data_IF_601167434912
#
_entry.id   IF_601167434912
#
_cell.length_a   1.000
_cell.length_b   1.000
_cell.length_c   1.000
_cell.angle_alpha   90.00
_cell.angle_beta   90.00
_cell.angle_gamma   90.00
#
_symmetry.space_group_name_H-M   'P 1'
#
loop_
_entity.id
_entity.type
_entity.pdbx_description
1 polymer ?
#
# COMPACT_ATOMS: atom_id res chain seq x y z
N UNK A 1 -6.79 15.37 14.97
CA UNK A 1 -5.62 15.82 14.87
C UNK A 1 -5.20 14.36 14.55
N UNK A 2 -4.19 14.41 13.05
CA UNK A 2 -3.58 12.86 12.36
C UNK A 2 -2.03 13.10 13.48
N UNK A 3 -2.40 12.24 14.53
CA UNK A 3 -1.48 11.59 15.34
C UNK A 3 0.01 11.09 14.67
N UNK A 4 0.96 11.31 14.21
CA UNK A 4 2.05 11.10 13.21
C UNK A 4 3.05 10.68 14.19
N UNK A 5 2.85 9.33 14.68
CA UNK A 5 3.55 8.27 15.59
C UNK A 5 5.43 8.75 14.95
N UNK A 6 6.04 9.74 15.98
CA UNK A 6 7.44 9.58 15.96
C UNK A 6 8.13 8.32 15.92
N UNK A 7 8.09 7.75 16.57
CA UNK A 7 8.13 6.09 16.58
C UNK A 7 8.40 5.38 15.57
N UNK A 8 7.46 5.78 14.75
CA UNK A 8 7.39 5.04 12.94
C UNK A 8 8.10 5.85 12.18
N UNK A 9 8.22 7.27 12.19
CA UNK A 9 9.45 8.33 11.65
C UNK A 9 10.31 7.67 11.79
N UNK A 10 10.81 7.31 12.96
CA UNK A 10 12.08 7.22 13.30
C UNK A 10 12.92 5.56 12.62
N UNK A 11 11.80 4.79 12.43
CA UNK A 11 11.83 3.62 11.94
C UNK A 11 11.28 2.35 13.20
N UNK A 12 11.29 2.81 14.03
CA UNK A 12 10.62 1.88 14.79
C UNK A 12 9.30 1.37 14.71
N UNK A 13 9.44 0.34 13.91
CA UNK A 13 7.90 0.13 13.24
C UNK A 13 7.63 -1.49 13.84
N UNK A 14 9.00 -2.22 14.08
CA UNK A 14 8.84 -3.47 14.85
C UNK A 14 9.39 -3.18 16.08
N UNK A 15 8.58 -4.20 17.24
CA UNK A 15 8.83 -4.22 18.76
C UNK A 15 8.51 -5.99 19.13
N UNK A 16 9.32 -6.16 20.16
CA UNK A 16 9.48 -7.57 20.76
C UNK A 16 8.32 -7.36 21.91
N UNK A 17 7.27 -7.84 22.09
CA UNK A 17 6.68 -8.45 23.31
C UNK A 17 6.71 -9.63 24.24
N UNK A 18 7.62 -9.45 25.07
CA UNK A 18 7.74 -10.48 25.77
C UNK A 18 6.95 -11.04 27.18
N UNK A 19 6.36 -11.57 26.86
CA UNK A 19 5.73 -12.48 28.91
C UNK A 19 6.90 -13.00 29.05
N UNK A 20 7.59 -12.35 30.62
CA UNK A 20 8.86 -13.37 30.56
C UNK A 20 8.60 -13.80 32.32
N UNK A 21 8.83 -15.29 32.22
CA UNK A 21 8.16 -15.75 33.69
C UNK A 21 9.54 -16.89 34.38
N UNK A 22 9.37 -16.95 35.59
CA UNK A 22 10.59 -17.84 35.95
C UNK A 22 10.91 -18.70 35.14
N UNK A 23 10.07 -19.49 34.22
CA UNK A 23 9.65 -21.02 33.83
C UNK A 23 9.76 -20.82 32.18
N UNK A 24 9.29 -19.60 31.47
CA UNK A 24 9.28 -19.49 30.09
C UNK A 24 9.93 -18.01 29.84
N UNK A 25 9.85 -17.47 28.54
CA UNK A 25 9.27 -16.36 28.09
C UNK A 25 8.94 -17.01 26.43
N UNK A 26 7.68 -16.20 26.42
CA UNK A 26 6.72 -16.09 25.34
C UNK A 26 6.79 -14.68 24.33
N UNK A 27 7.54 -14.86 23.65
CA UNK A 27 7.98 -13.87 22.80
C UNK A 27 6.74 -13.71 21.43
N UNK A 28 6.65 -12.48 21.08
CA UNK A 28 6.14 -12.05 19.98
C UNK A 28 6.50 -10.87 19.32
N UNK A 29 6.84 -10.33 17.83
CA UNK A 29 7.54 -9.99 17.30
C UNK A 29 6.43 -9.22 16.03
N UNK A 30 6.07 -8.51 16.59
CA UNK A 30 5.19 -7.27 15.87
C UNK A 30 5.69 -6.44 15.07
N UNK A 31 5.51 -6.16 13.77
CA UNK A 31 5.40 -5.06 12.53
C UNK A 31 3.79 -4.15 12.73
N UNK A 32 4.39 -3.29 12.85
CA UNK A 32 3.49 -2.11 12.22
C UNK A 32 3.58 -1.59 10.71
N UNK A 33 2.63 -1.55 10.23
CA UNK A 33 2.75 -0.91 8.64
C UNK A 33 1.61 0.07 8.35
N UNK A 34 1.93 1.22 7.82
CA UNK A 34 0.87 2.04 7.60
C UNK A 34 0.35 1.74 5.96
N UNK A 35 -0.99 1.92 5.87
CA UNK A 35 -1.66 1.93 4.58
C UNK A 35 -1.67 2.77 3.49
N UNK A 36 -1.35 3.48 2.93
CA UNK A 36 -0.05 5.17 1.90
C UNK A 36 -1.80 5.46 2.29
N UNK A 37 -3.20 4.77 1.15
CA UNK A 37 -4.28 5.04 1.39
C UNK A 37 -5.22 5.29 2.21
N UNK A 38 -5.01 4.59 3.81
CA UNK A 38 -5.80 4.55 4.69
C UNK A 38 -4.43 4.90 6.03
N UNK A 39 -4.28 6.40 6.07
CA UNK A 39 -3.49 6.92 7.08
C UNK A 39 -3.66 6.64 8.62
N UNK A 40 -5.04 6.48 8.95
CA UNK A 40 -5.53 6.56 9.95
C UNK A 40 -5.60 5.24 10.65
N UNK A 41 -5.47 3.40 9.75
CA UNK A 41 -5.58 2.09 10.05
C UNK A 41 -3.99 1.70 10.10
N UNK A 42 -3.57 2.01 11.29
CA UNK A 42 -2.13 0.62 11.20
C UNK A 42 -2.54 -0.73 11.11
N UNK A 43 -1.69 -1.46 10.67
CA UNK A 43 -1.70 -2.90 10.15
C UNK A 43 -0.82 -3.40 10.87
N UNK A 44 -1.24 -4.02 12.27
CA UNK A 44 -0.02 -5.23 12.73
C UNK A 44 0.18 -6.31 12.25
N UNK A 45 1.12 -6.95 12.09
CA UNK A 45 1.91 -8.35 11.57
C UNK A 45 2.58 -8.96 11.96
N UNK A 46 2.00 -9.81 12.26
CA UNK A 46 3.27 -11.11 13.45
C UNK A 46 4.04 -11.04 12.41
N UNK A 47 5.78 -10.90 12.68
CA UNK A 47 6.59 -11.67 11.93
C UNK A 47 6.96 -12.81 12.61
N UNK A 48 7.39 -13.15 13.64
CA UNK A 48 7.67 -14.38 14.70
C UNK A 48 6.97 -14.21 15.79
N UNK A 49 7.29 -15.45 16.51
CA UNK A 49 6.45 -15.85 17.38
C UNK A 49 7.20 -16.93 18.30
N UNK A 50 7.16 -17.39 19.39
CA UNK A 50 8.12 -18.58 20.18
C UNK A 50 7.88 -18.23 21.66
N UNK A 51 7.60 -19.71 22.01
CA UNK A 51 7.90 -20.18 23.64
C UNK A 51 9.49 -20.53 23.64
N UNK A 52 10.19 -19.86 24.33
CA UNK A 52 11.22 -20.19 25.13
C UNK A 52 10.76 -20.46 26.40
N UNK A 53 11.45 -22.43 26.69
CA UNK A 53 11.61 -22.54 28.24
C UNK A 53 12.87 -22.36 28.42
N UNK A 54 12.38 -22.20 29.61
CA UNK A 54 14.02 -22.07 30.91
C UNK A 54 14.27 -22.99 32.19
N UNK A 55 15.07 -23.62 32.22
CA UNK A 55 15.41 -24.13 34.03
C UNK A 55 15.19 -23.51 35.00
N UNK A 56 14.37 -23.81 36.11
CA UNK A 56 14.18 -22.75 37.20
C UNK A 56 15.24 -22.35 37.99
N UNK A 57 16.27 -23.42 37.96
CA UNK A 57 17.65 -23.15 38.64
C UNK A 57 18.61 -22.07 37.75
N UNK A 58 18.20 -22.14 36.43
CA UNK A 58 19.48 -20.76 35.72
C UNK A 58 19.44 -19.49 36.15
N UNK A 59 20.26 -18.98 36.39
CA UNK A 59 20.44 -17.81 36.24
C UNK A 59 20.04 -16.83 35.30
N UNK A 60 19.69 -15.66 35.52
CA UNK A 60 18.80 -15.04 34.59
C UNK A 60 20.01 -13.94 33.42
N UNK A 61 21.08 -14.31 33.63
CA UNK A 61 22.31 -13.86 32.64
C UNK A 61 22.31 -15.29 31.23
N UNK A 62 21.91 -16.29 31.74
CA UNK A 62 21.74 -17.55 31.41
C UNK A 62 20.17 -17.53 30.25
N UNK A 63 19.17 -17.43 30.97
CA UNK A 63 17.98 -17.35 30.39
C UNK A 63 18.04 -16.22 29.17
N UNK A 64 18.79 -15.08 29.41
CA UNK A 64 19.06 -13.75 28.41
C UNK A 64 19.63 -14.12 27.09
N UNK A 65 20.77 -15.06 27.17
CA UNK A 65 21.81 -15.71 26.10
C UNK A 65 20.86 -16.73 25.36
N UNK A 66 20.20 -17.15 25.94
CA UNK A 66 19.33 -18.35 25.55
C UNK A 66 18.50 -17.59 24.30
N UNK A 67 17.86 -16.51 25.09
CA UNK A 67 16.71 -15.73 24.03
C UNK A 67 17.54 -14.95 23.20
N UNK A 68 18.73 -14.21 23.20
CA UNK A 68 19.28 -14.07 21.96
C UNK A 68 19.83 -14.78 21.44
N UNK A 69 20.31 -16.10 21.65
CA UNK A 69 20.59 -16.98 20.49
C UNK A 69 19.33 -17.34 19.81
N UNK A 70 17.98 -17.41 20.47
CA UNK A 70 16.96 -17.70 19.47
C UNK A 70 16.72 -16.88 18.57
N UNK A 71 16.49 -15.34 18.72
CA UNK A 71 16.74 -14.48 18.56
C UNK A 71 17.12 -14.25 16.89
N UNK A 72 18.55 -14.36 17.36
CA UNK A 72 19.58 -14.69 16.12
C UNK A 72 19.37 -16.04 15.35
N UNK A 73 19.01 -16.83 15.78
CA UNK A 73 18.47 -17.97 14.70
C UNK A 73 17.10 -18.08 14.25
N UNK A 74 16.24 -16.87 14.68
CA UNK A 74 15.43 -16.55 13.94
C UNK A 74 15.56 -15.13 12.83
N UNK A 75 16.82 -14.78 12.70
CA UNK A 75 17.06 -13.37 11.69
C UNK A 75 16.05 -12.44 12.24
N UNK A 76 15.94 -12.14 13.82
CA UNK A 76 15.18 -11.60 13.82
C UNK A 76 16.03 -10.11 14.12
N UNK A 77 16.03 -9.00 13.43
CA UNK A 77 16.85 -7.65 13.76
C UNK A 77 16.25 -6.68 15.04
N UNK A 78 15.39 -7.05 15.31
CA UNK A 78 14.97 -6.02 16.31
C UNK A 78 14.82 -6.05 17.67
N UNK A 79 15.25 -4.66 17.86
CA UNK A 79 16.16 -4.37 18.94
C UNK A 79 15.00 -3.83 20.26
N UNK A 80 14.30 -2.93 19.84
CA UNK A 80 12.95 -2.53 20.48
C UNK A 80 12.42 -3.38 21.36
N UNK A 81 12.20 -3.82 23.15
CA UNK A 81 11.30 -4.68 23.87
C UNK A 81 10.72 -4.25 24.31
N UNK A 82 9.29 -4.79 24.71
CA UNK A 82 8.57 -4.68 25.82
C UNK A 82 7.92 -5.66 26.84
N UNK A 83 8.15 -5.89 27.79
CA UNK A 83 7.55 -6.83 28.91
C UNK A 83 6.88 -6.17 30.05
N UNK A 84 6.43 -7.08 30.94
CA UNK A 84 5.48 -7.09 32.18
C UNK A 84 6.29 -7.19 33.03
N UNK A 85 6.31 -7.12 33.93
CA UNK A 85 7.32 -7.73 35.76
C UNK A 85 5.65 -8.57 36.16
N UNK A 86 5.97 -9.91 36.07
CA UNK A 86 4.69 -11.04 36.41
C UNK A 86 4.88 -11.78 37.78
N UNK A 87 6.10 -10.88 38.59
CA UNK A 87 6.69 -11.40 39.76
C UNK A 87 4.78 -11.37 40.95
N UNK A 88 4.81 -11.78 42.14
CA UNK A 88 4.46 -12.01 43.04
C UNK A 88 4.22 -10.75 44.15
N UNK A 89 5.47 -9.88 43.43
CA UNK A 89 5.82 -8.52 43.99
C UNK A 89 4.96 -7.26 43.52
N UNK A 90 4.21 -7.84 42.22
CA UNK A 90 3.50 -6.44 42.06
C UNK A 90 2.32 -6.63 42.85
N UNK A 91 1.46 -5.12 42.92
CA UNK A 91 0.24 -5.18 43.68
C UNK A 91 -0.19 -3.98 42.78
N UNK A 92 -1.40 -4.37 42.48
CA UNK A 92 -2.47 -3.14 42.22
C UNK A 92 -3.64 -3.13 42.80
N UNK A 93 -3.63 -1.70 43.29
CA UNK A 93 -4.21 -1.30 44.51
C UNK A 93 -5.40 -0.03 43.81
N UNK A 94 -6.50 -0.32 43.35
CA UNK A 94 -7.85 0.41 43.51
C UNK A 94 -8.31 1.55 44.67
N UNK A 95 -8.34 2.78 44.22
CA UNK A 95 -8.40 3.52 45.59
C UNK A 95 -9.45 4.95 44.48
N UNK A 96 -10.24 5.86 45.50
CA UNK A 96 -10.38 7.11 45.57
C UNK A 96 -9.66 8.15 46.07
N UNK A 97 -8.92 9.32 45.54
CA UNK A 97 -8.21 10.53 45.90
C UNK A 97 -9.15 11.50 46.14
N UNK A 98 -8.75 11.75 47.43
CA UNK A 98 -10.28 13.09 47.53
C UNK A 98 -10.00 14.32 46.37
N UNK A 99 -11.09 14.87 46.40
CA UNK A 99 -11.03 16.21 45.76
C UNK A 99 -10.40 17.47 46.42
N UNK A 100 -9.63 18.21 45.66
CA UNK A 100 -8.59 19.12 45.72
C UNK A 100 -7.18 18.86 45.91
N UNK A 101 -6.84 17.09 45.97
CA UNK A 101 -5.62 16.97 45.63
C UNK A 101 -4.81 17.20 44.42
N UNK A 102 -4.13 17.98 44.29
CA UNK A 102 -3.10 18.32 42.61
C UNK A 102 -2.61 17.21 42.60
N UNK A 103 -1.52 17.01 43.58
CA UNK A 103 -0.35 15.98 43.44
C UNK A 103 -0.69 14.89 43.86
N UNK A 104 -1.05 14.26 43.13
CA UNK A 104 -1.39 12.66 43.03
C UNK A 104 -0.41 11.49 44.06
N UNK A 105 0.99 11.55 43.19
CA UNK A 105 1.92 11.03 43.63
C UNK A 105 2.83 11.27 45.09
N UNK A 106 2.22 12.70 45.47
CA UNK A 106 3.09 13.14 46.64
C UNK A 106 2.06 12.21 47.79
N UNK A 107 0.59 12.54 47.40
CA UNK A 107 -0.51 11.69 48.27
C UNK A 107 -0.44 10.30 48.22
N UNK A 108 0.28 9.58 47.15
CA UNK A 108 0.43 8.16 47.50
C UNK A 108 1.99 7.74 47.81
N UNK A 109 2.95 8.38 48.12
CA UNK A 109 4.11 8.36 48.77
C UNK A 109 3.75 8.33 50.26
N UNK A 110 2.50 9.58 50.75
CA UNK A 110 2.37 9.71 52.34
C UNK A 110 0.99 8.53 53.04
N UNK A 111 0.46 7.75 51.98
CA UNK A 111 -0.58 6.74 52.06
C UNK A 111 -0.12 5.47 52.02
N UNK A 112 1.11 5.28 50.90
CA UNK A 112 1.95 4.16 50.42
C UNK A 112 1.71 2.76 51.65
N UNK A 113 1.90 2.96 52.88
CA UNK A 113 1.92 2.15 53.84
C UNK A 113 0.67 1.53 54.09
N UNK A 114 -0.12 2.52 54.20
CA UNK A 114 -1.74 1.95 54.07
C UNK A 114 -1.88 1.69 52.89
N UNK A 115 -1.89 1.52 52.16
CA UNK A 115 -2.48 1.11 50.50
C UNK A 115 -1.54 -0.51 50.27
N UNK A 116 -0.36 -0.42 50.59
CA UNK A 116 0.50 -1.72 50.38
C UNK A 116 -0.19 -2.72 51.51
N UNK A 117 -0.51 -2.52 52.65
CA UNK A 117 -0.70 -2.90 54.30
C UNK A 117 0.88 -3.65 55.07
N UNK A 118 1.58 -3.06 54.16
CA UNK A 118 2.89 -3.89 54.86
C UNK A 118 3.94 -2.65 55.10
N UNK A 119 4.68 -2.67 56.06
CA UNK A 119 5.71 -2.02 56.43
C UNK A 119 6.78 -1.79 55.76
N UNK A 120 6.66 -1.55 54.00
CA UNK A 120 7.96 -1.38 53.75
C UNK A 120 8.46 0.12 52.77
N UNK A 121 10.03 0.39 53.65
CA UNK A 121 10.78 1.29 53.45
C UNK A 121 10.21 2.09 51.99
N UNK A 122 9.73 3.26 51.97
CA UNK A 122 9.09 3.51 50.68
C UNK A 122 10.59 4.01 49.07
N UNK A 123 11.44 4.17 49.63
CA UNK A 123 13.22 4.02 48.53
C UNK A 123 13.23 2.37 48.10
N UNK A 124 12.33 1.71 47.95
CA UNK A 124 12.40 0.50 48.00
C UNK A 124 11.18 0.17 46.70
N UNK A 125 10.09 0.87 46.87
CA UNK A 125 8.83 0.92 46.14
C UNK A 125 9.07 1.84 44.78
N UNK A 126 8.70 1.60 43.74
CA UNK A 126 8.28 2.27 42.60
C UNK A 126 6.43 2.27 41.99
N UNK A 127 6.04 3.25 41.92
CA UNK A 127 4.46 3.06 41.38
C UNK A 127 4.11 4.10 40.71
N UNK A 128 3.16 3.94 39.89
CA UNK A 128 2.57 3.89 38.43
C UNK A 128 1.11 3.90 38.76
N UNK A 129 0.49 5.34 38.32
CA UNK A 129 -1.08 5.86 38.49
C UNK A 129 -1.80 5.92 37.42
N UNK A 130 -2.98 5.49 37.20
CA UNK A 130 -3.70 5.42 35.87
C UNK A 130 -4.97 6.00 36.49
N UNK A 131 -5.62 7.18 35.63
CA UNK A 131 -6.90 8.16 36.34
C UNK A 131 -7.66 7.29 35.16
N UNK A 132 -8.62 6.57 35.97
CA UNK A 132 -10.08 5.95 35.67
C UNK A 132 -10.77 6.69 35.79
N UNK A 133 -11.32 7.30 36.28
CA UNK A 133 -12.59 8.46 36.66
C UNK A 133 -12.30 9.58 37.48
N UNK A 134 -12.71 10.92 37.00
CA UNK A 134 -12.94 12.03 37.59
C UNK A 134 -14.21 12.16 38.18
N UNK A 135 -14.40 12.16 39.77
CA UNK A 135 -15.72 12.77 40.18
C UNK A 135 -15.75 13.44 40.95
N UNK A 136 -16.92 14.31 41.30
CA UNK A 136 -16.99 15.43 42.27
C UNK A 136 -16.66 14.81 43.81
N UNK A 137 -16.69 13.76 43.95
CA UNK A 137 -16.30 13.23 45.00
C UNK A 137 -14.75 12.96 45.24
N UNK A 138 -14.00 12.87 44.11
CA UNK A 138 -12.22 12.86 43.96
C UNK A 138 -12.22 12.05 42.27
N UNK A 139 -10.76 11.69 42.47
CA UNK A 139 -10.30 10.79 41.35
C UNK A 139 -10.24 9.68 41.75
N UNK A 140 -10.74 8.85 40.85
CA UNK A 140 -10.76 6.79 41.26
C UNK A 140 -9.15 6.43 40.16
N UNK A 141 -8.39 5.91 40.83
CA UNK A 141 -7.15 5.61 40.10
C UNK A 141 -6.77 4.29 40.55
N UNK A 142 -5.87 3.93 39.93
CA UNK A 142 -5.86 2.42 39.91
C UNK A 142 -3.65 2.38 40.06
N UNK A 143 -3.20 1.92 41.25
CA UNK A 143 -2.26 2.41 41.53
C UNK A 143 -1.42 0.92 42.00
N UNK A 144 -0.42 1.10 41.18
CA UNK A 144 0.05 -0.16 40.77
C UNK A 144 1.91 -0.17 41.12
N UNK A 145 2.04 -1.16 42.18
CA UNK A 145 3.35 -0.81 42.90
C UNK A 145 4.26 -1.78 42.60
N UNK A 146 5.71 -1.65 42.57
CA UNK A 146 6.07 -2.59 42.34
C UNK A 146 7.69 -2.50 42.76
N UNK A 147 8.69 -3.61 43.33
CA UNK A 147 9.75 -3.37 43.97
C UNK A 147 10.78 -3.11 42.90
N UNK A 148 11.44 -1.98 43.35
CA UNK A 148 12.77 -1.32 42.47
C UNK A 148 14.04 -2.54 42.01
N UNK A 149 14.36 -3.31 42.77
CA UNK A 149 14.57 -4.57 42.37
C UNK A 149 14.80 -5.48 41.57
N UNK A 150 13.01 -5.72 40.84
CA UNK A 150 12.41 -6.37 39.93
C UNK A 150 12.63 -5.50 38.81
N UNK A 151 12.48 -4.23 38.89
CA UNK A 151 12.86 -3.33 37.44
C UNK A 151 13.98 -3.65 37.30
N UNK A 152 14.88 -3.33 37.99
CA UNK A 152 16.62 -3.70 37.73
C UNK A 152 16.52 -4.79 37.17
N UNK A 153 16.48 -6.08 37.51
CA UNK A 153 16.30 -7.49 37.52
C UNK A 153 15.93 -7.41 35.87
N UNK A 154 14.80 -7.15 35.48
CA UNK A 154 13.76 -7.13 34.03
C UNK A 154 15.04 -6.48 33.01
N UNK A 155 15.48 -5.32 34.04
CA UNK A 155 16.66 -4.04 32.75
C UNK A 155 17.65 -4.90 32.85
N UNK A 156 18.39 -5.91 33.18
CA UNK A 156 19.66 -6.07 33.73
C UNK A 156 19.30 -7.37 32.62
N UNK A 157 18.04 -8.31 32.43
CA UNK A 157 17.65 -9.39 31.02
C UNK A 157 17.98 -9.21 30.35
N UNK A 158 17.12 -7.96 29.68
CA UNK A 158 16.72 -7.23 28.49
C UNK A 158 18.04 -6.74 28.00
N UNK A 159 19.27 -6.51 28.86
CA UNK A 159 20.17 -5.30 28.01
C UNK A 159 21.24 -6.98 28.29
N UNK A 160 21.29 -7.81 28.82
CA UNK A 160 22.26 -8.64 28.27
C UNK A 160 21.73 -9.84 27.05
N UNK A 161 20.17 -9.50 27.17
CA UNK A 161 19.67 -10.21 25.93
C UNK A 161 20.25 -9.35 24.41
N UNK A 162 20.69 -7.97 24.54
CA UNK A 162 20.92 -7.31 23.50
C UNK A 162 19.33 -6.78 23.22
N UNK A 163 18.78 -6.48 24.34
CA UNK A 163 17.47 -5.62 23.83
C UNK A 163 17.70 -4.20 24.17
N UNK A 164 16.89 -3.43 23.81
CA UNK A 164 16.38 -2.25 24.24
C UNK A 164 14.94 -1.95 25.07
N UNK A 165 14.93 -1.55 26.14
CA UNK A 165 13.47 -2.14 26.77
C UNK A 165 12.51 -0.39 26.52
N UNK A 166 11.79 -0.58 25.84
CA UNK A 166 11.22 0.34 25.74
C UNK A 166 9.71 0.58 26.43
N UNK A 167 9.35 -0.29 27.04
CA UNK A 167 8.09 -0.26 27.43
C UNK A 167 8.39 -1.25 28.69
N UNK A 168 8.21 -1.25 30.28
CA UNK A 168 8.07 -2.21 31.13
C UNK A 168 6.57 -1.95 31.97
N UNK A 169 6.48 -3.21 32.06
CA UNK A 169 4.59 -2.86 32.70
C UNK A 169 4.62 -4.35 33.26
N UNK A 170 3.67 -3.98 34.40
CA UNK A 170 3.59 -4.29 35.81
C UNK A 170 2.02 -5.51 35.68
N UNK A 171 1.81 -6.80 35.98
CA UNK A 171 1.33 -7.79 36.32
C UNK A 171 0.35 -8.22 34.17
N UNK A 172 -0.53 -8.54 34.52
CA UNK A 172 -1.01 -8.81 32.87
C UNK A 172 -1.71 -8.13 32.11
N UNK A 173 -2.03 -6.96 32.97
CA UNK A 173 -3.54 -6.17 32.77
C UNK A 173 -3.04 -5.25 31.28
N UNK A 174 -1.73 -5.55 30.26
CA UNK A 174 -1.68 -5.18 29.02
C UNK A 174 -1.91 -6.05 28.16
N UNK A 175 -2.58 -7.61 28.35
CA UNK A 175 -2.57 -8.29 27.79
C UNK A 175 -4.50 -8.09 27.17
N UNK A 176 -5.20 -6.79 27.62
CA UNK A 176 -6.47 -6.14 27.35
C UNK A 176 -6.13 -5.25 25.86
N UNK A 177 -5.09 -4.96 25.77
CA UNK A 177 -4.74 -4.07 24.32
C UNK A 177 -5.21 -4.68 23.17
N UNK A 178 -5.25 -6.00 23.59
CA UNK A 178 -5.45 -6.99 22.29
C UNK A 178 -7.11 -6.46 21.92
N UNK A 179 -8.04 -6.42 22.31
CA UNK A 179 -9.12 -6.13 22.73
C UNK A 179 -9.32 -4.93 21.45
N UNK A 180 -8.81 -3.60 21.61
CA UNK A 180 -8.76 -2.75 21.25
C UNK A 180 -8.19 -2.51 19.39
N UNK A 181 -7.56 -3.74 19.38
CA UNK A 181 -6.89 -4.49 17.67
C UNK A 181 -8.31 -4.61 16.88
N UNK A 182 -8.68 -6.23 17.61
CA UNK A 182 -9.29 -6.80 17.11
C UNK A 182 -11.18 -6.84 16.91
N UNK A 183 -11.47 -5.27 17.86
CA UNK A 183 -12.53 -5.53 17.54
C UNK A 183 -13.12 -3.86 17.48
N UNK A 184 -13.51 -3.73 15.81
CA UNK A 184 -14.64 -2.96 14.99
C UNK A 184 -15.73 -2.84 15.77
N UNK A 185 -15.62 -3.09 17.34
CA UNK A 185 -17.31 -3.22 17.46
C UNK A 185 -17.14 -2.42 18.92
N UNK A 186 -18.19 -1.43 18.38
CA UNK A 186 -18.75 -0.83 20.35
C UNK A 186 -18.76 -1.40 20.78
N UNK A 187 -17.64 -1.61 22.18
CA UNK A 187 -17.91 -2.53 23.42
C UNK A 187 -18.42 -1.25 24.50
N UNK A 188 -19.75 -1.40 24.53
CA UNK A 188 -20.52 -0.62 25.29
C UNK A 188 -20.66 -1.69 27.02
N UNK A 189 -20.53 -2.62 26.99
CA UNK A 189 -20.22 -3.26 28.33
C UNK A 189 -19.65 -4.56 27.89
N UNK A 190 -18.05 -4.54 28.59
CA UNK A 190 -17.43 -6.03 28.46
C UNK A 190 -16.42 -6.35 29.51
N UNK A 191 -16.03 -8.03 29.38
CA UNK A 191 -15.23 -8.41 30.39
C UNK A 191 -14.27 -9.42 29.72
N UNK A 192 -12.93 -8.93 29.99
CA UNK A 192 -12.24 -9.56 29.92
C UNK A 192 -11.45 -10.35 30.54
N UNK A 193 -11.23 -11.54 30.60
CA UNK A 193 -10.57 -12.68 31.68
C UNK A 193 -9.18 -13.13 31.03
N UNK A 194 -8.10 -12.97 31.98
CA UNK A 194 -6.43 -13.32 31.11
C UNK A 194 -6.71 -14.31 32.15
N UNK A 195 -6.40 -15.68 31.59
CA UNK A 195 -5.83 -16.47 32.57
C UNK A 195 -4.19 -16.69 32.77
N UNK A 196 -3.51 -16.53 34.09
CA UNK A 196 -2.18 -16.70 33.98
C UNK A 196 -2.32 -18.12 34.91
N UNK A 197 -0.88 -18.59 34.83
CA UNK A 197 -0.73 -19.83 36.06
C UNK A 197 -1.32 -19.95 36.95
N UNK A 198 -1.17 -18.93 38.05
CA UNK A 198 -1.57 -19.43 39.49
C UNK A 198 -3.09 -18.38 39.70
N UNK A 199 -3.38 -17.37 38.61
CA UNK A 199 -4.48 -16.53 38.71
C UNK A 199 -5.15 -16.25 37.65
N UNK A 200 -6.65 -15.37 37.57
CA UNK A 200 -7.39 -14.82 36.74
C UNK A 200 -7.39 -13.35 37.01
N UNK A 201 -6.86 -12.88 36.27
CA UNK A 201 -7.19 -11.16 36.25
C UNK A 201 -8.16 -10.96 35.45
N UNK A 202 -9.24 -10.38 35.56
CA UNK A 202 -10.48 -9.80 34.86
C UNK A 202 -10.56 -8.27 34.95
N UNK A 203 -10.39 -7.77 34.06
CA UNK A 203 -10.61 -6.44 33.25
C UNK A 203 -12.34 -6.00 32.68
N UNK A 204 -13.33 -5.28 33.62
CA UNK A 204 -14.06 -4.76 33.08
C UNK A 204 -13.96 -3.32 32.14
N UNK A 205 -14.74 -3.59 31.25
CA UNK A 205 -14.77 -2.16 30.12
C UNK A 205 -16.29 -1.52 30.15
N UNK A 206 -16.17 -0.02 30.01
CA UNK A 206 -17.74 0.51 29.52
C UNK A 206 -17.21 1.17 28.13
N UNK A 207 -18.26 1.52 27.06
CA UNK A 207 -17.62 2.01 26.06
C UNK A 207 -16.44 2.10 25.46
N UNK A 208 -15.32 0.99 25.56
CA UNK A 208 -14.37 0.69 25.34
C UNK A 208 -13.09 1.51 26.33
N UNK A 209 -13.66 1.88 27.15
CA UNK A 209 -12.84 2.30 28.00
C UNK A 209 -12.70 1.13 29.71
N UNK A 210 -11.40 1.37 30.17
CA UNK A 210 -11.37 0.34 31.35
C UNK A 210 -11.87 0.92 32.68
N UNK A 211 -12.46 0.20 33.29
CA UNK A 211 -13.58 0.79 34.45
C UNK A 211 -12.36 0.52 35.97
N UNK A 212 -11.95 -1.02 35.23
CA UNK A 212 -11.68 -1.96 36.59
C UNK A 212 -10.98 -2.78 36.34
N UNK A 213 -9.67 -3.20 37.29
CA UNK A 213 -8.89 -4.25 36.62
C UNK A 213 -8.66 -5.16 38.35
N UNK A 214 -9.17 -6.72 38.36
CA UNK A 214 -9.02 -7.15 40.17
C UNK A 214 -8.64 -8.72 39.39
N UNK A 215 -7.55 -9.22 40.60
CA UNK A 215 -7.80 -10.51 40.54
C UNK A 215 -8.68 -11.31 41.23
N UNK A 216 -9.01 -12.11 40.50
CA UNK A 216 -10.45 -13.12 40.72
C UNK A 216 -9.85 -14.60 41.45
N UNK A 217 -9.75 -15.05 42.36
CA UNK A 217 -9.75 -16.04 43.34
C UNK A 217 -11.00 -16.90 43.65
N UNK A 218 -12.25 -16.38 42.41
CA UNK A 218 -13.69 -17.23 42.53
C UNK A 218 -13.15 -18.08 41.25
N UNK A 219 -14.15 -19.28 41.00
CA UNK A 219 -14.21 -20.36 39.99
C UNK A 219 -14.50 -19.62 38.86
N UNK A 220 -14.46 -19.27 38.01
CA UNK A 220 -14.90 -18.71 36.93
C UNK A 220 -16.39 -19.25 36.53
N UNK A 221 -16.70 -20.05 36.72
CA UNK A 221 -18.08 -20.80 36.22
C UNK A 221 -19.16 -20.45 36.53
N UNK A 222 -19.59 -19.07 36.85
CA UNK A 222 -20.88 -18.22 37.07
C UNK A 222 -20.56 -16.93 36.35
N UNK A 223 -20.43 -16.44 35.36
CA UNK A 223 -20.47 -15.63 34.67
C UNK A 223 -21.72 -16.27 33.50
N UNK A 224 -23.12 -15.13 34.29
CA UNK A 224 -24.38 -15.01 33.39
C UNK A 224 -24.10 -14.55 32.64
N UNK A 225 -24.26 -14.83 31.10
CA UNK A 225 -23.48 -13.36 29.57
C UNK A 225 -24.96 -13.20 29.33
N UNK A 226 -26.00 -12.69 30.22
CA UNK A 226 -26.91 -11.75 29.59
C UNK A 226 -27.28 -10.26 29.32
N UNK A 227 -25.90 -9.78 29.65
CA UNK A 227 -25.84 -8.07 29.50
C UNK A 227 -24.31 -7.64 28.76
N UNK A 228 -23.31 -8.18 29.06
CA UNK A 228 -22.45 -7.78 28.62
C UNK A 228 -21.32 -9.32 27.78
N UNK A 229 -20.56 -8.19 26.61
CA UNK A 229 -19.62 -9.09 25.94
C UNK A 229 -18.26 -9.76 27.01
N UNK A 230 -18.41 -11.28 26.54
CA UNK A 230 -16.87 -11.86 27.42
C UNK A 230 -16.02 -12.29 27.01
N UNK A 231 -14.69 -12.04 26.87
CA UNK A 231 -13.44 -12.41 26.43
C UNK A 231 -12.81 -13.11 27.36
N UNK A 232 -12.04 -14.15 26.32
CA UNK A 232 -11.18 -14.68 27.46
C UNK A 232 -10.16 -15.13 26.17
N UNK A 233 -8.71 -14.92 27.29
CA UNK A 233 -7.49 -15.45 26.83
C UNK A 233 -6.15 -15.73 27.92
N UNK A 234 -5.38 -16.30 27.41
CA UNK A 234 -3.93 -16.79 28.38
C UNK A 234 -4.15 -18.49 28.64
N UNK A 235 -3.18 -18.64 29.21
CA UNK A 235 -2.78 -19.87 29.31
C UNK A 235 -3.41 -21.21 29.41
N UNK A 236 -4.52 -21.20 30.63
CA UNK A 236 -5.59 -22.03 30.81
C UNK A 236 -6.96 -21.82 30.04
N UNK A 237 -7.09 -21.11 29.25
CA UNK A 237 -8.16 -20.53 28.49
C UNK A 237 -8.91 -21.87 27.97
N UNK A 238 -8.60 -22.78 27.47
CA UNK A 238 -8.55 -24.32 26.68
C UNK A 238 -9.89 -24.59 28.08
N UNK A 239 -8.92 -24.77 29.37
CA UNK A 239 -9.76 -25.36 30.21
C UNK A 239 -10.93 -24.78 30.64
N UNK A 240 -10.84 -23.24 30.68
CA UNK A 240 -12.07 -23.01 31.19
C UNK A 240 -13.67 -22.77 30.17
N UNK A 241 -14.35 -23.93 31.06
CA UNK A 241 -15.53 -24.02 29.69
C UNK A 241 -16.37 -22.86 29.99
N UNK A 242 -16.40 -21.82 29.37
CA UNK A 242 -17.27 -20.45 29.35
C UNK A 242 -18.09 -20.84 28.03
N UNK A 243 -19.47 -21.34 28.69
CA UNK A 243 -20.66 -20.69 27.80
C UNK A 243 -20.82 -19.45 27.40
N UNK A 244 -21.17 -19.38 26.08
CA UNK A 244 -21.09 -17.80 25.71
C UNK A 244 -20.10 -16.70 25.91
N UNK A 245 -18.93 -17.24 26.02
CA UNK A 245 -17.46 -16.37 26.22
C UNK A 245 -16.20 -16.20 24.68
N UNK A 246 -16.29 -15.33 23.95
CA UNK A 246 -15.84 -15.14 22.94
C UNK A 246 -13.70 -15.34 23.58
N UNK A 247 -13.16 -16.58 23.07
CA UNK A 247 -11.57 -16.86 23.15
C UNK A 247 -10.77 -16.10 21.91
N UNK A 248 -10.03 -14.98 22.61
CA UNK A 248 -9.74 -13.85 22.32
C UNK A 248 -7.92 -14.60 21.56
N UNK A 249 -8.05 -15.23 19.93
CA UNK A 249 -6.87 -15.15 19.34
C UNK A 249 -6.14 -14.49 18.59
N UNK A 250 -5.08 -13.79 19.44
CA UNK A 250 -4.20 -12.04 18.87
C UNK A 250 -3.62 -12.34 18.01
N UNK A 251 -4.19 -11.35 17.00
CA UNK A 251 -3.70 -11.78 15.82
C UNK A 251 -3.62 -13.41 14.36
N UNK A 252 -4.46 -14.01 15.14
CA UNK A 252 -4.64 -15.00 14.39
C UNK A 252 -3.29 -16.15 15.41
N UNK A 253 -2.97 -15.95 16.40
CA UNK A 253 -1.82 -16.90 17.45
C UNK A 253 -3.10 -16.91 18.56
N UNK A 254 -2.37 -18.27 19.14
CA UNK A 254 -2.43 -18.69 20.07
C UNK A 254 -2.86 -18.04 21.55
N UNK A 255 -3.97 -18.18 22.39
CA UNK A 255 -4.38 -17.61 23.37
C UNK A 255 -3.49 -17.16 24.54
N UNK A 256 -2.52 -17.80 24.86
CA UNK A 256 -1.07 -17.09 25.67
C UNK A 256 -0.18 -16.06 25.25
N UNK A 257 -0.25 -16.30 23.96
CA UNK A 257 0.10 -14.47 22.89
C UNK A 257 -0.48 -13.62 23.45
N UNK A 258 -1.52 -13.87 24.32
CA UNK A 258 -2.51 -12.09 24.50
C UNK A 258 -1.48 -10.87 25.26
N UNK A 259 -0.61 -11.45 26.04
CA UNK A 259 -0.09 -10.67 27.04
C UNK A 259 1.03 -9.92 26.07
N UNK A 260 2.23 -10.76 25.21
CA UNK A 260 2.99 -10.39 24.65
C UNK A 260 2.80 -9.11 23.39
N UNK A 261 1.92 -9.70 22.74
CA UNK A 261 0.75 -9.01 21.89
C UNK A 261 0.29 -7.44 22.08
N UNK A 262 -0.37 -7.69 23.67
CA UNK A 262 -0.51 -6.55 24.25
C UNK A 262 0.03 -5.54 24.54
N UNK A 263 1.67 -6.06 25.06
CA UNK A 263 2.79 -5.00 25.53
C UNK A 263 3.42 -4.24 23.91
N UNK A 264 3.32 -5.72 22.65
CA UNK A 264 4.06 -4.72 21.74
C UNK A 264 2.95 -3.53 21.06
N UNK A 265 1.53 -3.50 21.35
CA UNK A 265 0.71 -3.05 21.17
C UNK A 265 0.84 -1.90 21.82
N UNK A 266 0.70 -1.70 23.05
CA UNK A 266 1.32 -0.50 23.90
C UNK A 266 2.70 0.06 23.42
N UNK A 267 3.66 -0.55 23.14
CA UNK A 267 4.89 -0.41 22.65
C UNK A 267 5.15 0.76 21.48
N UNK A 268 4.21 0.21 20.67
CA UNK A 268 3.97 1.16 19.05
C UNK A 268 3.02 2.27 19.41
N UNK A 269 1.60 1.81 20.91
CA UNK A 269 0.91 2.80 21.01
C UNK A 269 0.67 3.11 22.46
N UNK A 270 1.85 4.30 23.10
CA UNK A 270 1.52 4.26 24.59
C UNK A 270 0.23 5.16 25.07
N UNK A 271 -0.48 5.40 24.14
CA UNK A 271 -1.65 5.94 24.45
C UNK A 271 -2.56 5.41 25.27
N UNK A 272 -2.69 3.52 24.84
CA UNK A 272 -3.34 2.60 24.98
C UNK A 272 -3.07 2.29 26.82
N UNK A 273 -1.80 2.74 27.39
CA UNK A 273 -1.47 2.26 28.69
C UNK A 273 -0.55 3.59 29.48
N UNK A 274 -0.78 4.03 30.07
CA UNK A 274 -0.05 5.13 30.56
C UNK A 274 1.20 4.39 31.42
N UNK A 275 1.25 3.28 32.05
CA UNK A 275 1.77 3.25 33.03
C UNK A 275 3.02 2.20 32.53
N UNK A 276 3.80 2.78 32.65
CA UNK A 276 5.56 2.66 32.74
C UNK A 276 6.24 2.71 33.61
N UNK A 277 7.33 1.49 34.15
CA UNK A 277 7.93 1.47 35.26
C UNK A 277 9.68 1.86 34.68
N UNK A 278 9.78 1.88 33.67
CA UNK A 278 11.28 2.62 33.11
C UNK A 278 11.39 3.32 33.65
N UNK A 279 12.63 4.13 33.94
CA UNK A 279 12.88 5.31 34.87
C UNK A 279 13.07 6.55 33.91
N UNK A 280 12.94 7.84 34.15
CA UNK A 280 12.85 9.00 33.69
C UNK A 280 14.29 9.40 32.48
N UNK A 281 15.40 8.47 33.19
CA UNK A 281 16.51 9.01 32.46
C UNK A 281 16.33 7.68 31.43
N UNK A 282 15.91 6.48 31.62
CA UNK A 282 16.00 5.68 30.12
C UNK A 282 14.77 6.17 29.10
N UNK A 283 13.45 6.34 29.62
CA UNK A 283 12.88 7.02 28.83
C UNK A 283 13.13 8.36 28.21
N UNK A 284 13.76 9.29 28.60
CA UNK A 284 14.56 10.36 27.96
C UNK A 284 15.66 9.95 27.00
N UNK A 285 16.48 8.85 27.32
CA UNK A 285 17.40 8.59 26.54
C UNK A 285 16.74 7.63 25.33
N UNK A 286 15.58 6.97 25.35
CA UNK A 286 14.99 6.39 24.29
C UNK A 286 14.22 7.81 23.20
N UNK A 287 13.75 8.66 23.88
CA UNK A 287 12.86 9.57 23.11
C UNK A 287 13.89 10.42 22.50
N UNK A 288 15.38 11.04 23.25
CA UNK A 288 16.37 11.49 22.17
C UNK A 288 17.12 10.62 21.26
N UNK A 289 16.99 9.02 21.80
CA UNK A 289 17.64 8.68 19.77
C UNK A 289 16.39 8.41 19.48
N UNK A 290 15.10 8.08 19.56
CA UNK A 290 13.95 8.77 18.77
C UNK A 290 14.24 10.12 17.65
N UNK A 291 13.99 10.93 18.28
CA UNK A 291 14.63 12.33 17.92
C UNK A 291 15.89 12.63 17.10
N UNK A 292 17.11 11.96 17.53
CA UNK A 292 17.81 12.17 16.82
C UNK A 292 18.19 10.65 15.39
N UNK A 293 17.57 9.57 15.42
CA UNK A 293 17.33 8.89 14.01
C UNK A 293 16.28 9.70 13.66
N UNK A 294 15.28 10.43 13.86
CA UNK A 294 14.70 11.15 13.20
C UNK A 294 15.22 12.33 12.23
N UNK A 295 15.87 13.09 13.01
CA UNK A 295 16.85 14.14 12.53
C UNK A 295 17.91 13.48 11.22
N UNK A 296 18.56 12.42 11.57
CA UNK A 296 19.33 11.41 10.64
C UNK A 296 18.82 11.64 9.19
N UNK A 297 17.73 11.09 9.32
CA UNK A 297 16.53 10.44 8.19
C UNK A 297 16.37 11.52 7.15
N UNK A 298 15.69 12.88 8.16
CA UNK A 298 15.37 14.02 7.32
C UNK A 298 16.51 14.37 6.67
N UNK A 299 17.35 14.56 7.22
CA UNK A 299 18.86 15.32 6.83
C UNK A 299 19.36 14.31 5.83
N UNK A 300 19.30 12.98 5.54
CA UNK A 300 19.42 12.24 4.36
C UNK A 300 18.37 12.50 3.22
N UNK A 301 17.17 12.57 3.68
CA UNK A 301 16.40 12.61 2.90
C UNK A 301 16.28 14.33 2.16
N UNK A 302 16.80 14.79 3.04
CA UNK A 302 17.19 16.98 2.18
C UNK A 302 18.19 16.41 1.35
N UNK A 303 19.16 16.27 2.12
CA UNK A 303 20.20 15.70 0.98
C UNK A 303 20.38 15.27 -0.53
N UNK A 304 19.27 13.61 -0.21
CA UNK A 304 18.94 13.06 -0.84
C UNK A 304 18.24 13.64 -2.29
N UNK A 305 17.43 14.46 -1.43
CA UNK A 305 16.19 15.10 -2.47
C UNK A 305 17.46 16.36 -3.49
N UNK A 306 18.11 17.00 -2.73
CA UNK A 306 19.43 18.16 -3.08
C UNK A 306 19.86 17.64 -4.62
N UNK A 307 20.90 16.37 -4.07
CA UNK A 307 21.82 15.49 -5.29
C UNK A 307 20.51 15.28 -6.10
N UNK A 308 19.33 14.68 -5.91
CA UNK A 308 18.68 14.51 -7.37
C UNK A 308 18.29 15.65 -8.15
N UNK A 309 17.86 17.10 -7.12
CA UNK A 309 17.28 18.07 -7.83
C UNK A 309 18.74 19.09 -8.69
N UNK A 310 20.02 18.75 -8.30
CA UNK A 310 21.44 18.82 -8.55
C UNK A 310 21.51 18.05 -9.83
N UNK A 311 21.08 16.51 -10.16
CA UNK A 311 21.72 15.61 -10.75
C UNK A 311 20.48 16.41 -12.02
N UNK A 312 18.93 16.58 -11.75
CA UNK A 312 18.25 16.47 -13.06
C UNK A 312 18.63 17.48 -14.09
N UNK A 313 18.95 18.87 -13.63
CA UNK A 313 19.36 19.82 -14.92
C UNK A 313 20.17 19.70 -15.28
N UNK A 314 21.45 18.37 -15.05
CA UNK A 314 22.70 18.12 -15.88
C UNK A 314 22.24 16.86 -16.99
N UNK A 315 21.20 15.73 -16.32
CA UNK A 315 20.84 15.39 -17.19
C UNK A 315 19.70 15.33 -17.93
N UNK A 316 18.86 16.86 -17.88
CA UNK A 316 18.50 17.46 -18.94
C UNK A 316 19.50 18.45 -20.21
N UNK A 317 20.72 18.62 -19.66
CA UNK A 317 21.53 19.01 -20.49
C UNK A 317 22.12 18.63 -21.35
N UNK A 318 22.63 17.35 -20.76
CA UNK A 318 23.13 16.06 -21.52
C UNK A 318 21.97 15.31 -22.20
N UNK A 319 21.04 15.13 -21.64
CA UNK A 319 19.97 14.92 -22.81
C UNK A 319 19.69 15.57 -24.01
N UNK A 320 19.70 17.33 -23.69
CA UNK A 320 19.53 18.27 -24.75
C UNK A 320 20.27 18.04 -25.47
N UNK A 321 21.66 18.07 -25.59
CA UNK A 321 22.90 17.89 -25.92
C UNK A 321 22.91 16.96 -27.19
N UNK A 322 22.48 15.57 -26.16
CA UNK A 322 22.90 14.61 -27.42
C UNK A 322 21.64 14.65 -28.32
N UNK A 323 20.40 15.28 -28.00
CA UNK A 323 19.28 15.26 -28.92
C UNK A 323 19.77 16.38 -30.00
N UNK A 324 20.43 17.54 -29.76
CA UNK A 324 20.90 18.45 -30.98
C UNK A 324 22.21 18.02 -31.97
N UNK A 325 22.59 17.00 -30.89
CA UNK A 325 24.13 16.34 -32.09
C UNK A 325 23.04 15.55 -32.35
N UNK A 326 22.53 14.75 -32.76
CA UNK A 326 21.80 13.53 -32.90
C UNK A 326 20.68 14.20 -34.44
N UNK A 327 20.48 15.87 -34.16
CA UNK A 327 19.17 16.62 -35.27
C UNK A 327 20.35 16.92 -35.85
N UNK A 328 21.94 17.84 -35.64
CA UNK A 328 22.88 18.12 -36.37
C UNK A 328 23.40 17.19 -37.42
N UNK A 329 23.77 15.45 -36.76
CA UNK A 329 23.67 14.51 -37.55
C UNK A 329 23.09 13.94 -38.15
N UNK A 330 21.89 14.21 -38.49
CA UNK A 330 20.41 13.98 -38.73
C UNK A 330 20.28 14.86 -40.20
N UNK A 331 20.78 16.42 -39.97
CA UNK A 331 20.72 17.24 -41.12
C UNK A 331 22.37 18.01 -42.24
N UNK A 332 22.91 16.79 -40.93
CA UNK A 332 23.91 16.61 -42.45
C UNK A 332 24.15 15.50 -42.88
N UNK A 333 23.65 14.21 -42.38
CA UNK A 333 23.72 13.66 -43.01
C UNK A 333 22.34 13.63 -44.06
N UNK A 334 21.26 14.45 -44.31
CA UNK A 334 20.16 14.81 -45.40
C UNK A 334 20.68 16.35 -46.05
N UNK A 335 21.91 16.46 -45.86
CA UNK A 335 22.55 18.08 -46.51
C UNK A 335 22.88 17.51 -47.89
N UNK A 336 23.01 16.55 -48.63
CA UNK A 336 22.79 15.69 -49.42
C UNK A 336 21.54 15.91 -50.59
N UNK A 337 20.43 15.48 -49.69
CA UNK A 337 18.61 15.42 -50.09
C UNK A 337 18.31 16.88 -49.86
N UNK A 338 18.98 17.73 -49.18
CA UNK A 338 18.37 19.44 -49.48
C UNK A 338 19.07 19.72 -50.59
N UNK A 339 20.40 19.61 -51.09
CA UNK A 339 20.91 19.95 -52.13
C UNK A 339 20.38 19.04 -53.12
N UNK A 340 20.00 17.95 -53.48
CA UNK A 340 19.12 17.39 -54.33
C UNK A 340 17.67 17.67 -54.57
N UNK A 341 17.35 18.32 -53.49
CA UNK A 341 15.65 19.31 -53.25
C UNK A 341 15.72 20.25 -54.13
N UNK A 342 16.87 21.25 -54.16
CA UNK A 342 17.18 22.18 -54.46
C UNK A 342 18.09 22.07 -56.23
N UNK A 343 18.24 21.31 -56.60
CA UNK A 343 18.54 20.86 -57.67
C UNK A 343 17.21 19.98 -58.44
N UNK A 344 16.43 19.34 -57.77
CA UNK A 344 15.01 19.24 -58.31
C UNK A 344 14.19 20.13 -58.65
N UNK A 345 14.30 21.23 -57.28
CA UNK A 345 13.55 22.04 -57.45
C UNK A 345 13.61 23.70 -58.95
N UNK A 346 15.00 23.50 -59.13
CA UNK A 346 15.90 24.20 -60.12
C UNK A 346 15.38 23.55 -61.90
N UNK A 347 15.11 22.19 -61.54
CA UNK A 347 14.79 21.23 -62.90
C UNK A 347 13.67 21.29 -63.43
N UNK A 348 12.90 21.43 -62.50
CA UNK A 348 11.30 21.40 -62.10
C UNK A 348 10.82 23.16 -63.13
N UNK A 349 11.28 23.99 -62.31
CA UNK A 349 11.50 25.76 -63.18
C UNK A 349 11.91 25.50 -65.08
N UNK A 350 13.09 24.64 -64.70
CA UNK A 350 13.16 24.38 -65.88
C UNK A 350 12.31 23.80 -67.29
N UNK A 351 11.48 22.74 -67.05
CA UNK A 351 10.49 22.28 -67.53
C UNK A 351 9.41 22.95 -67.02
N UNK A 352 9.18 23.50 -66.58
CA UNK A 352 7.87 24.28 -66.46
C UNK A 352 8.11 25.74 -67.29
N UNK A 353 9.43 26.08 -67.43
CA UNK A 353 9.52 27.20 -68.55
C UNK A 353 9.40 26.18 -70.02
N UNK A 354 10.17 25.34 -70.31
CA UNK A 354 10.07 24.40 -71.38
C UNK A 354 8.20 24.04 -71.98
N UNK A 355 7.41 23.46 -71.11
CA UNK A 355 6.07 23.12 -71.19
C UNK A 355 4.88 24.99 -71.22
N UNK A 356 5.63 25.49 -71.15
CA UNK A 356 4.79 27.12 -71.34
C UNK A 356 5.54 27.84 -72.46
N UNK A 357 7.18 27.24 -73.34
CA UNK A 357 8.05 27.81 -74.34
C UNK A 357 7.30 26.73 -75.43
N UNK A 358 6.42 25.54 -75.41
CA UNK A 358 6.38 24.39 -76.20
C UNK A 358 4.57 24.29 -76.55
N UNK A 359 4.08 25.68 -77.18
CA UNK A 359 3.15 25.83 -77.32
C UNK A 359 2.43 25.38 -78.45
N UNK A 360 2.44 23.77 -78.83
CA UNK A 360 1.60 23.15 -79.69
C UNK A 360 0.47 22.62 -79.49
N UNK A 361 -1.04 22.35 -79.53
CA UNK A 361 -2.05 21.72 -80.29
C UNK A 361 -2.17 20.30 -79.71
N UNK A 362 -2.80 20.42 -78.68
CA UNK A 362 -3.41 19.01 -78.22
C UNK A 362 -4.72 18.49 -79.11
N UNK A 363 -4.85 18.30 -80.41
CA UNK A 363 -5.88 17.77 -81.16
C UNK A 363 -6.98 16.99 -79.95
N UNK A 364 -8.18 18.02 -79.61
CA UNK A 364 -9.20 16.84 -79.10
C UNK A 364 -9.84 15.62 -80.27
N UNK A 365 -9.06 14.65 -79.68
CA UNK A 365 -9.33 13.15 -80.29
C UNK A 365 -10.78 12.80 -79.59
N UNK A 366 -11.68 12.25 -80.23
CA UNK A 366 -13.25 11.67 -79.66
C UNK A 366 -12.51 10.84 -78.24
N UNK A 367 -12.03 10.31 -78.41
CA UNK A 367 -11.27 9.55 -77.12
C UNK A 367 -11.14 10.08 -75.68
N UNK A 368 -10.51 11.53 -75.83
CA UNK A 368 -9.81 12.12 -74.92
C UNK A 368 -11.30 12.43 -74.27
N UNK A 369 -12.57 13.08 -74.98
CA UNK A 369 -13.41 13.79 -74.96
C UNK A 369 -14.34 12.47 -73.64
N UNK A 370 -14.45 11.34 -74.54
CA UNK A 370 -14.31 10.27 -73.77
C UNK A 370 -14.05 9.77 -72.20
N UNK A 371 -12.74 10.13 -72.71
CA UNK A 371 -12.17 9.81 -70.97
C UNK A 371 -12.66 10.82 -70.03
N UNK A 372 -12.48 12.43 -70.53
CA UNK A 372 -12.98 13.00 -69.44
C UNK A 372 -14.81 13.16 -68.76
N UNK A 373 -15.14 12.31 -69.85
CA UNK A 373 -16.41 12.05 -69.66
C UNK A 373 -16.74 11.14 -67.93
N UNK A 374 -15.79 10.23 -68.66
CA UNK A 374 -15.79 9.10 -67.60
C UNK A 374 -14.87 9.59 -66.58
N UNK A 375 -13.60 10.03 -66.40
CA UNK A 375 -13.26 10.76 -65.33
C UNK A 375 -14.41 11.64 -64.37
N UNK A 376 -14.94 12.15 -65.10
CA UNK A 376 -16.56 13.30 -64.78
C UNK A 376 -17.60 12.58 -63.90
N UNK A 377 -17.77 11.53 -64.43
CA UNK A 377 -18.41 10.79 -64.22
C UNK A 377 -18.40 9.97 -63.09
N UNK A 378 -17.18 10.02 -62.54
CA UNK A 378 -16.35 9.17 -60.90
C UNK A 378 -16.52 10.05 -59.39
N UNK A 379 -17.16 9.08 -59.03
CA UNK A 379 -17.34 9.77 -57.34
C UNK A 379 -15.67 9.94 -56.79
N UNK A 380 -15.53 10.82 -55.72
CA UNK A 380 -14.78 10.82 -54.91
C UNK A 380 -14.68 9.42 -54.22
N UNK A 381 -13.25 8.66 -53.83
CA UNK A 381 -13.30 7.67 -53.11
C UNK A 381 -13.01 6.14 -54.35
N UNK A 382 -13.67 6.55 -55.87
CA UNK A 382 -13.60 5.78 -56.66
C UNK A 382 -12.37 5.47 -57.49
N UNK A 383 -11.83 4.48 -57.81
CA UNK A 383 -10.07 4.23 -58.39
C UNK A 383 -10.48 3.41 -59.96
N UNK A 384 -9.79 4.11 -60.83
CA UNK A 384 -10.29 3.13 -62.14
C UNK A 384 -8.24 2.81 -62.42
N UNK A 385 -8.34 1.72 -62.63
CA UNK A 385 -7.15 0.89 -63.16
C UNK A 385 -6.65 0.58 -64.36
N UNK A 386 -7.70 0.12 -64.89
CA UNK A 386 -7.86 -0.68 -66.48
C UNK A 386 -9.05 -0.06 -67.58
N UNK A 387 -8.98 0.33 -68.10
CA UNK A 387 -9.82 0.64 -69.42
C UNK A 387 -9.50 -0.55 -70.13
N UNK A 388 -10.55 -1.72 -70.77
CA UNK A 388 -10.54 -2.43 -72.06
C UNK A 388 -11.58 -1.74 -73.00
N UNK A 389 -11.14 -1.58 -74.28
CA UNK A 389 -12.10 -0.91 -75.43
C UNK A 389 -12.07 -2.30 -76.62
N UNK A 390 -12.99 -3.06 -76.78
CA UNK A 390 -13.08 -4.11 -77.26
C UNK A 390 -13.88 -3.74 -78.46
N UNK A 391 -13.26 -3.54 -80.07
CA UNK A 391 -13.70 -3.65 -81.24
C UNK A 391 -14.79 -4.31 -81.94
N UNK A 392 -15.45 -4.00 -82.10
CA UNK A 392 -16.86 -4.52 -82.63
C UNK A 392 -17.22 -5.64 -83.62
N UNK A 393 -17.44 -6.57 -83.66
CA UNK A 393 -17.97 -7.85 -84.43
C UNK A 393 -19.03 -7.32 -85.19
N UNK A 394 -19.85 -6.76 -84.75
CA UNK A 394 -21.46 -6.27 -85.18
C UNK A 394 -21.72 -4.89 -84.98
N UNK A 395 -20.96 -3.65 -85.00
CA UNK A 395 -21.24 -2.41 -85.25
C UNK A 395 -21.48 -1.71 -83.86
N UNK A 396 -21.27 -2.53 -82.56
CA UNK A 396 -20.91 -1.47 -81.53
C UNK A 396 -19.82 -1.72 -80.46
N UNK A 397 -18.98 -0.73 -80.08
CA UNK A 397 -18.11 -1.35 -79.57
C UNK A 397 -18.28 -0.76 -77.95
N UNK A 398 -17.47 -2.04 -77.43
CA UNK A 398 -17.92 -2.31 -76.11
C UNK A 398 -16.70 -1.74 -75.52
N UNK A 399 -16.90 -0.61 -74.34
CA UNK A 399 -15.62 -0.09 -73.33
C UNK A 399 -16.08 -1.02 -71.95
N UNK A 400 -15.49 -1.66 -71.79
CA UNK A 400 -14.85 -2.30 -70.40
C UNK A 400 -13.88 -1.80 -69.42
N UNK A 401 -15.11 -1.02 -67.98
CA UNK A 401 -13.97 -0.41 -67.32
C UNK A 401 -13.75 -1.45 -65.56
N UNK A 402 -12.62 -1.23 -65.50
CA UNK A 402 -12.47 -1.70 -64.23
C UNK A 402 -11.88 -0.45 -63.06
N UNK A 403 -12.65 -1.14 -61.95
CA UNK A 403 -12.26 -0.20 -60.89
C UNK A 403 -12.03 -0.55 -59.41
N UNK A 404 -11.74 -0.42 -58.15
CA UNK A 404 -11.50 -0.74 -56.95
C UNK A 404 -12.79 0.92 -56.04
N UNK A 405 -12.84 0.46 -54.96
CA UNK A 405 -13.41 1.30 -53.86
C UNK A 405 -13.62 1.07 -52.59
N UNK A 406 -13.52 1.53 -51.56
CA UNK A 406 -13.99 1.09 -50.05
C UNK A 406 -15.11 0.93 -49.84
N UNK A 407 -16.14 1.29 -50.44
CA UNK A 407 -17.55 1.30 -50.02
C UNK A 407 -18.32 0.81 -51.25
N UNK A 408 -19.19 0.17 -51.64
CA UNK A 408 -19.68 -0.48 -52.61
C UNK A 408 -21.18 0.63 -53.44
N UNK A 409 -21.77 1.24 -52.28
CA UNK A 409 -22.33 2.42 -52.84
C UNK A 409 -21.82 3.14 -54.22
N UNK A 410 -20.45 3.48 -53.99
CA UNK A 410 -20.19 4.59 -54.84
C UNK A 410 -19.73 3.73 -56.32
N UNK A 411 -19.80 2.37 -56.49
CA UNK A 411 -19.76 1.49 -57.64
C UNK A 411 -21.33 1.87 -58.12
N UNK A 412 -22.56 1.87 -57.66
CA UNK A 412 -23.95 1.84 -57.94
C UNK A 412 -23.91 3.68 -58.22
N UNK A 413 -23.47 4.86 -57.54
CA UNK A 413 -23.54 5.82 -58.07
C UNK A 413 -22.91 6.18 -59.35
N UNK A 414 -21.92 5.19 -59.39
CA UNK A 414 -21.17 5.64 -60.35
C UNK A 414 -21.69 5.17 -61.80
N UNK A 415 -22.34 4.08 -61.32
CA UNK A 415 -23.61 3.59 -62.42
C UNK A 415 -24.52 4.45 -62.83
N UNK A 416 -25.06 4.81 -62.00
CA UNK A 416 -26.48 5.95 -61.97
C UNK A 416 -25.68 7.45 -63.14
N UNK A 417 -24.37 8.00 -62.72
CA UNK A 417 -23.72 8.72 -63.39
C UNK A 417 -23.47 8.60 -65.02
N UNK A 418 -22.94 7.46 -65.13
CA UNK A 418 -23.03 6.92 -66.15
C UNK A 418 -23.54 6.85 -67.59
N UNK A 419 -25.14 6.39 -66.53
CA UNK A 419 -26.35 6.35 -67.45
C UNK A 419 -27.10 7.69 -67.66
N UNK A 420 -26.70 8.78 -66.67
CA UNK A 420 -27.23 9.81 -66.53
C UNK A 420 -26.22 10.99 -67.66
N UNK A 421 -25.06 10.29 -68.08
CA UNK A 421 -24.22 10.55 -69.04
C UNK A 421 -24.76 10.19 -70.50
N UNK A 422 -25.72 9.60 -70.42
CA UNK A 422 -26.21 8.80 -71.93
C UNK A 422 -25.23 7.26 -72.37
N UNK A 423 -24.67 6.68 -71.40
CA UNK A 423 -24.09 5.62 -71.64
C UNK A 423 -24.92 4.68 -71.16
N UNK A 424 -25.01 3.60 -72.15
CA UNK A 424 -26.15 2.34 -71.33
C UNK A 424 -24.86 1.39 -70.49
N UNK A 425 -24.52 1.56 -69.06
CA UNK A 425 -23.53 1.17 -68.35
C UNK A 425 -24.21 -0.42 -67.33
N UNK A 426 -23.92 -1.50 -67.83
CA UNK A 426 -23.56 -2.83 -67.34
C UNK A 426 -22.92 -3.17 -66.54
N UNK A 427 -23.60 -3.33 -64.91
CA UNK A 427 -22.26 -4.22 -63.88
C UNK A 427 -21.84 -5.33 -64.66
N UNK A 428 -20.75 -5.93 -64.93
CA UNK A 428 -20.63 -7.48 -65.31
C UNK A 428 -19.93 -7.70 -64.15
N UNK A 429 -19.65 -7.67 -62.78
CA UNK A 429 -19.57 -7.79 -62.00
C UNK A 429 -19.31 -6.98 -60.74
N UNK A 430 -19.30 -7.04 -59.54
CA UNK A 430 -18.70 -6.51 -58.14
C UNK A 430 -18.48 -7.91 -57.12
N UNK A 431 -17.53 -7.33 -56.75
CA UNK A 431 -16.94 -8.54 -55.82
C UNK A 431 -16.20 -8.47 -55.35
N UNK A 432 -15.05 -9.29 -53.95
CA UNK A 432 -13.89 -9.55 -53.80
C UNK A 432 -12.58 -9.44 -54.71
N UNK A 433 -11.33 -9.27 -54.23
CA UNK A 433 -9.95 -9.04 -55.86
C UNK A 433 -9.93 -10.80 -56.30
N UNK A 434 -10.19 -11.16 -57.77
CA UNK A 434 -9.44 -12.02 -57.67
C UNK A 434 -8.38 -11.68 -58.41
N UNK A 435 -7.53 -12.56 -57.69
CA UNK A 435 -6.18 -12.51 -57.76
C UNK A 435 -5.23 -12.46 -58.71
N UNK A 436 -5.80 -12.58 -60.03
CA UNK A 436 -4.96 -12.45 -61.82
C UNK A 436 -4.70 -11.64 -61.71
N UNK A 437 -3.78 -10.50 -62.30
CA UNK A 437 -3.65 -9.20 -62.99
C UNK A 437 -3.95 -8.24 -62.22
N UNK A 438 -3.52 -7.57 -60.80
CA UNK A 438 -3.72 -6.54 -60.51
C UNK A 438 -2.41 -6.46 -59.82
N UNK A 439 -1.42 -5.49 -60.51
CA UNK A 439 -0.07 -5.68 -59.96
C UNK A 439 -0.19 -4.05 -58.43
N UNK A 440 -1.06 -4.04 -58.17
CA UNK A 440 -1.35 -2.60 -57.67
C UNK A 440 -1.60 -3.26 -55.77
N UNK A 441 -0.97 -2.65 -55.08
CA UNK A 441 -1.73 -2.96 -53.85
C UNK A 441 -2.74 -2.99 -52.79
N UNK A 442 -3.77 -3.36 -53.39
CA UNK A 442 -5.31 -3.22 -52.37
C UNK A 442 -4.74 -3.09 -51.01
N UNK A 443 -5.72 -2.82 -50.66
CA UNK A 443 -6.08 -2.94 -49.41
C UNK A 443 -7.13 -4.20 -49.22
N UNK A 444 -6.90 -5.20 -47.95
CA UNK A 444 -8.11 -6.21 -47.84
C UNK A 444 -9.40 -5.91 -48.06
N UNK A 445 -10.02 -5.06 -48.12
CA UNK A 445 -11.47 -4.52 -47.57
C UNK A 445 -12.09 -3.64 -48.73
N UNK A 446 -11.41 -3.43 -49.78
CA UNK A 446 -11.21 -3.41 -51.03
C UNK A 446 -12.36 -3.98 -52.52
N UNK A 447 -13.31 -2.95 -52.37
CA UNK A 447 -14.38 -3.82 -53.85
C UNK A 447 -13.87 -3.28 -54.96
N UNK A 448 -13.55 -4.75 -55.92
CA UNK A 448 -13.46 -4.54 -57.55
C UNK A 448 -14.31 -4.84 -57.98
N UNK A 449 -14.83 -3.52 -59.25
CA UNK A 449 -15.89 -3.93 -59.81
C UNK A 449 -15.29 -3.81 -61.42
N UNK A 450 -15.96 -4.38 -62.20
CA UNK A 450 -16.00 -4.55 -64.13
C UNK A 450 -17.43 -4.21 -64.14
N UNK A 451 -17.73 -2.61 -64.94
CA UNK A 451 -18.75 -2.38 -65.81
C UNK A 451 -18.36 -2.17 -67.15
N UNK A 452 -19.29 -2.88 -67.65
CA UNK A 452 -19.22 -2.29 -69.35
C UNK A 452 -19.97 -1.54 -69.74
N UNK A 453 -20.04 -0.40 -71.15
CA UNK A 453 -20.56 0.20 -71.36
C UNK A 453 -20.58 -0.33 -73.23
N UNK A 454 -21.78 0.31 -73.55
CA UNK A 454 -22.20 0.21 -75.06
C UNK A 454 -21.48 1.68 -75.73
N UNK A 455 -20.99 1.97 -76.41
CA UNK A 455 -20.84 3.06 -77.18
C UNK A 455 -21.52 3.30 -78.60
N UNK A 456 -22.43 3.46 -78.63
CA UNK A 456 -23.19 4.18 -79.95
C UNK A 456 -22.34 5.00 -80.44
N UNK A 457 -21.94 4.45 -82.03
CA UNK A 457 -21.07 5.39 -82.83
C UNK A 457 -21.72 6.74 -83.10
#
# INVERSE_FOLDING_TARGET
>A
MNNISLRQLAGVNRVLGVDLTDNCARVVELEERIIPLRKTQSRFIVRNHFTLEFNPADEWSNKADLLKQKLSELGSSTRSAATSIRSLGVKVVETIIPSGIHAIDEWISENQEKLLRIPLSSGRISHSVEILEQTDSGTRVEITFVRKDEIERYQSFFRAAGLELIVLGAGVRDACNVIMVENNIELKEAKFFFSAEDSINVTDFLHGRRIRSYQSTAPITQAHPEEAAVFISGEQCIELNFTGADVIQPLGLSPEYCLPVGLTLKALNPELSPTNFLPAEETSRITLNIHKSLFQRTVLLAGTLLIVLLIIPFALETYLNWRSNSLDELLLANGSSYTELKLLETQTRDLEKQLTESGSSVRSSHTSKLLHDIASASPEGLWLYKFKLDAATKGTSKLSLFGYTQQSEKVTDYLKNLNGLGYEAILVRSGSPQQNETVIPLRKDAVTFEITTLLKN
#
